data_IF_940051066277
#
_entry.id   IF_940051066277
#
_cell.length_a   1.000
_cell.length_b   1.000
_cell.length_c   1.000
_cell.angle_alpha   90.00
_cell.angle_beta   90.00
_cell.angle_gamma   90.00
#
_symmetry.space_group_name_H-M   'P 1'
#
loop_
_entity.id
_entity.type
_entity.pdbx_description
1 polymer ?
#
# COMPACT_ATOMS: atom_id res chain seq x y z
N UNK A 1 11.35 -16.90 -6.04
CA UNK A 1 12.01 -16.38 -5.33
C UNK A 1 12.11 -14.94 -5.97
N UNK A 2 11.89 -13.84 -5.66
CA UNK A 2 11.96 -12.49 -5.81
C UNK A 2 13.15 -11.71 -6.19
N UNK A 3 13.96 -11.05 -6.72
CA UNK A 3 14.42 -9.76 -6.93
C UNK A 3 14.24 -8.60 -7.15
N UNK A 4 15.04 -8.10 -5.90
CA UNK A 4 14.64 -6.35 -5.64
C UNK A 4 15.93 -5.31 -6.31
N UNK A 5 15.95 -4.69 -7.23
CA UNK A 5 16.54 -3.78 -7.30
C UNK A 5 16.49 -2.57 -7.34
N UNK A 6 17.05 -1.69 -6.69
CA UNK A 6 17.06 -0.48 -5.96
C UNK A 6 18.31 0.91 -6.00
N UNK A 7 18.61 1.99 -7.06
CA UNK A 7 19.58 2.50 -7.07
C UNK A 7 19.47 3.84 -5.59
N UNK A 8 18.25 3.75 -4.63
CA UNK A 8 18.15 4.40 -3.52
C UNK A 8 17.15 3.70 -2.46
N UNK A 9 17.90 3.45 -1.17
CA UNK A 9 16.45 2.21 -0.45
C UNK A 9 15.33 3.64 0.51
N UNK A 10 15.05 4.02 -0.38
CA UNK A 10 14.18 4.90 -0.10
C UNK A 10 12.93 4.20 -0.45
N UNK A 11 11.81 3.64 1.00
CA UNK A 11 10.65 2.84 0.68
C UNK A 11 10.88 1.63 0.66
N UNK A 12 11.97 1.24 1.10
CA UNK A 12 12.23 -0.25 1.08
C UNK A 12 11.24 -1.41 1.53
N UNK A 13 11.03 -0.87 2.63
CA UNK A 13 9.92 -1.52 3.86
C UNK A 13 8.74 -1.46 3.08
N UNK A 14 8.57 -0.58 2.68
CA UNK A 14 6.66 -0.34 2.01
C UNK A 14 6.75 -1.32 0.19
N UNK A 15 7.63 -1.35 -0.25
CA UNK A 15 8.15 -1.91 -1.45
C UNK A 15 7.90 -3.69 -1.15
N UNK A 16 8.84 -4.08 0.06
CA UNK A 16 8.59 -5.79 0.21
C UNK A 16 7.43 -5.72 0.75
N UNK A 17 6.77 -5.11 2.07
CA UNK A 17 5.49 -5.24 1.94
C UNK A 17 4.53 -5.44 1.46
N UNK A 18 4.37 -4.71 0.12
CA UNK A 18 3.36 -4.81 -0.64
C UNK A 18 3.27 -6.06 -1.61
N UNK A 19 4.96 -6.13 -2.00
CA UNK A 19 5.31 -7.62 -2.59
C UNK A 19 4.65 -8.99 -2.33
N UNK A 20 5.00 -8.81 -0.75
CA UNK A 20 4.79 -9.79 0.15
C UNK A 20 2.89 -9.95 0.43
N UNK A 21 2.50 -8.92 0.48
CA UNK A 21 1.25 -8.86 -0.44
C UNK A 21 0.30 -9.88 -1.48
N UNK A 22 1.19 -9.67 -2.65
CA UNK A 22 0.94 -10.16 -3.80
C UNK A 22 1.22 -12.09 -3.66
N UNK A 23 2.59 -12.17 -2.90
CA UNK A 23 3.72 -13.26 -2.94
C UNK A 23 3.54 -13.68 -1.62
N UNK A 24 2.91 -14.52 -0.75
CA UNK A 24 2.62 -14.39 0.66
C UNK A 24 4.08 -15.60 0.59
N UNK A 25 4.77 -15.48 1.88
CA UNK A 25 5.62 -16.44 1.76
C UNK A 25 7.08 -16.36 1.03
N UNK A 26 7.09 -15.73 -0.11
CA UNK A 26 8.12 -15.62 -1.01
C UNK A 26 9.53 -14.88 -0.34
N UNK A 27 11.02 -15.30 -0.51
CA UNK A 27 11.68 -14.61 -0.23
C UNK A 27 12.06 -13.39 -1.33
N UNK A 28 12.51 -12.27 -0.67
CA UNK A 28 12.79 -11.25 -1.45
C UNK A 28 14.32 -10.89 -1.17
N UNK A 29 15.12 -11.05 -1.89
CA UNK A 29 16.62 -10.88 -1.83
C UNK A 29 17.14 -9.34 -2.82
N UNK A 30 17.93 -8.52 -2.17
CA UNK A 30 18.46 -7.78 -3.34
C UNK A 30 19.22 -8.40 -4.31
N UNK A 31 19.47 -7.14 -5.61
CA UNK A 31 20.16 -7.74 -6.22
C UNK A 31 20.78 -6.49 -6.84
N UNK A 32 21.90 -6.33 -8.22
CA UNK A 32 22.76 -5.34 -8.91
C UNK A 32 22.18 -5.54 -10.35
N UNK A 33 21.33 -6.86 -10.38
CA UNK A 33 21.45 -7.23 -11.78
C UNK A 33 20.01 -8.08 -11.96
N UNK A 34 19.71 -8.11 -13.70
CA UNK A 34 18.40 -9.07 -13.98
C UNK A 34 19.04 -10.43 -14.39
N UNK A 35 18.08 -11.53 -13.47
CA UNK A 35 19.24 -12.51 -13.91
C UNK A 35 17.62 -13.80 -13.81
N UNK A 36 17.46 -14.50 -14.67
CA UNK A 36 16.22 -15.51 -14.87
C UNK A 36 16.22 -16.52 -13.37
N UNK A 37 17.52 -16.48 -12.96
CA UNK A 37 16.81 -17.44 -11.39
C UNK A 37 15.68 -16.91 -10.70
N UNK A 38 15.17 -15.56 -10.67
CA UNK A 38 13.94 -15.16 -10.38
C UNK A 38 13.00 -15.24 -10.98
N UNK A 39 12.10 -15.44 -10.40
CA UNK A 39 10.71 -15.46 -10.62
C UNK A 39 9.95 -14.52 -11.11
N UNK A 40 10.31 -13.54 -10.66
CA UNK A 40 9.96 -12.06 -10.73
C UNK A 40 11.45 -11.21 -10.34
N UNK A 41 11.69 -9.71 -11.28
CA UNK A 41 12.83 -8.64 -10.39
C UNK A 41 11.75 -7.12 -10.15
N UNK A 42 11.83 -6.47 -9.34
CA UNK A 42 11.02 -5.38 -9.60
C UNK A 42 12.17 -4.89 -9.25
N UNK A 43 12.48 -3.73 -10.58
CA UNK A 43 13.63 -3.00 -10.38
C UNK A 43 13.23 -1.35 -10.20
N UNK A 44 13.92 -0.44 -9.38
CA UNK A 44 13.16 0.95 -8.83
C UNK A 44 13.68 2.20 -9.31
N UNK A 45 14.32 2.31 -10.11
CA UNK A 45 15.28 3.54 -10.47
C UNK A 45 14.96 4.87 -10.17
N UNK A 46 15.24 5.09 -8.99
CA UNK A 46 14.72 7.14 -8.29
C UNK A 46 15.68 8.04 -9.33
N UNK A 47 14.91 8.52 -10.15
CA UNK A 47 15.82 9.88 -10.99
C UNK A 47 15.41 11.39 -10.64
N UNK A 48 15.65 12.72 -10.44
CA UNK A 48 15.64 13.87 -9.92
C UNK A 48 13.70 14.07 -10.06
N UNK A 49 13.61 14.18 -10.98
CA UNK A 49 11.85 14.22 -11.05
C UNK A 49 11.55 12.76 -11.22
N UNK A 50 11.42 11.88 -11.63
CA UNK A 50 10.73 10.18 -11.82
C UNK A 50 11.39 9.18 -11.29
N UNK A 51 10.05 8.37 -11.10
CA UNK A 51 10.81 6.64 -10.94
C UNK A 51 10.03 6.27 -11.85
N UNK A 52 11.17 5.22 -12.38
CA UNK A 52 11.27 4.23 -13.26
C UNK A 52 10.85 3.16 -12.88
N UNK A 53 10.00 2.45 -13.05
CA UNK A 53 9.86 0.62 -12.03
C UNK A 53 9.33 -0.07 -13.33
N UNK A 54 10.39 -1.22 -13.48
CA UNK A 54 10.20 -2.32 -14.19
C UNK A 54 9.95 -3.71 -13.82
N UNK A 55 9.76 -4.31 -14.27
CA UNK A 55 9.12 -5.76 -13.85
C UNK A 55 9.51 -6.98 -14.76
N UNK A 56 10.45 -7.84 -14.11
CA UNK A 56 10.87 -8.25 -15.12
C UNK A 56 10.43 -9.92 -14.70
N UNK A 57 10.03 -10.95 -15.10
CA UNK A 57 9.34 -12.17 -15.10
C UNK A 57 10.82 -13.41 -15.97
N UNK A 58 11.11 -13.92 -15.36
CA UNK A 58 11.87 -15.07 -15.44
C UNK A 58 13.94 -14.27 -16.36
N UNK A 59 13.89 -13.14 -16.38
CA UNK A 59 14.43 -12.14 -16.95
C UNK A 59 14.33 -11.51 -18.03
N UNK A 60 13.15 -11.71 -18.47
CA UNK A 60 12.53 -10.59 -20.03
C UNK A 60 11.56 -9.41 -19.21
N UNK A 61 11.60 -8.04 -19.85
CA UNK A 61 11.12 -7.51 -19.12
C UNK A 61 9.39 -7.72 -19.97
N UNK A 62 8.42 -7.47 -18.35
CA UNK A 62 7.45 -7.82 -18.60
C UNK A 62 6.61 -6.52 -18.63
N UNK A 63 6.60 -5.87 -17.79
CA UNK A 63 6.23 -4.25 -17.76
C UNK A 63 6.95 -3.27 -17.25
N UNK A 64 6.26 -1.73 -17.44
CA UNK A 64 7.23 -0.85 -17.09
C UNK A 64 6.16 0.51 -16.85
N UNK A 65 6.70 0.53 -15.26
CA UNK A 65 5.78 1.91 -15.20
C UNK A 65 6.69 3.25 -14.69
N UNK A 66 6.53 4.42 -15.36
CA UNK A 66 7.04 5.86 -15.14
C UNK A 66 6.06 6.83 -14.11
N UNK A 67 6.91 6.90 -13.18
CA UNK A 67 5.82 8.13 -12.72
C UNK A 67 6.62 9.26 -11.75
N UNK A 68 6.20 10.56 -12.89
CA UNK A 68 6.14 11.57 -12.63
C UNK A 68 6.30 12.32 -11.36
N UNK A 69 6.65 13.43 -10.91
CA UNK A 69 6.41 13.86 -9.70
C UNK A 69 7.43 14.53 -8.63
N UNK A 70 7.11 15.19 -7.56
CA UNK A 70 7.85 15.96 -7.12
C UNK A 70 8.17 15.10 -5.19
N UNK A 71 9.24 14.58 -5.34
CA UNK A 71 9.41 14.28 -3.96
C UNK A 71 9.44 14.99 -2.59
N UNK A 72 9.23 15.79 -2.78
CA UNK A 72 9.01 16.76 -1.47
C UNK A 72 8.03 16.35 -0.65
N UNK A 73 6.39 16.37 -1.57
CA UNK A 73 5.39 15.40 -0.97
C UNK A 73 5.46 13.88 -0.58
N UNK A 74 6.41 13.59 0.06
CA UNK A 74 6.87 12.38 0.48
C UNK A 74 5.45 11.64 0.61
N UNK A 75 4.51 11.82 1.19
CA UNK A 75 3.23 11.26 1.43
C UNK A 75 2.77 10.59 -0.10
N UNK A 76 2.37 11.80 -0.76
CA UNK A 76 1.58 11.81 -2.21
C UNK A 76 2.51 10.38 -3.10
N UNK A 77 3.30 11.15 -3.09
CA UNK A 77 4.76 10.44 -3.63
C UNK A 77 4.68 8.56 -3.36
N UNK A 78 4.80 7.93 -2.29
CA UNK A 78 4.72 7.17 -1.72
C UNK A 78 3.67 6.07 -2.15
N UNK A 79 2.61 7.19 -1.90
CA UNK A 79 1.15 6.40 -2.53
C UNK A 79 1.16 5.96 -3.88
N UNK A 80 1.57 6.66 -4.55
CA UNK A 80 1.57 6.70 -6.29
C UNK A 80 2.73 5.77 -6.51
N UNK A 81 4.09 5.41 -5.77
CA UNK A 81 4.76 4.66 -6.32
C UNK A 81 4.05 3.08 -5.52
N UNK A 82 3.32 2.94 -4.71
CA UNK A 82 2.60 2.09 -4.16
C UNK A 82 1.49 1.22 -4.94
N UNK A 83 1.24 2.12 -6.08
CA UNK A 83 0.04 1.99 -6.64
C UNK A 83 0.43 1.28 -7.93
N UNK A 84 1.34 1.96 -8.17
CA UNK A 84 2.09 1.72 -9.49
C UNK A 84 3.15 0.10 -9.63
N UNK A 85 3.58 0.05 -7.85
CA UNK A 85 3.88 -1.57 -8.04
C UNK A 85 2.85 -2.59 -7.84
N UNK A 86 1.51 -1.90 -7.66
CA UNK A 86 0.53 -2.83 -7.50
C UNK A 86 -0.03 -2.89 -8.58
N UNK A 87 -0.20 -1.86 -9.54
CA UNK A 87 -0.60 -2.00 -10.62
C UNK A 87 0.09 -3.05 -11.84
N UNK A 88 1.56 -3.26 -11.66
CA UNK A 88 2.65 -3.95 -12.13
C UNK A 88 2.38 -5.55 -11.66
N UNK A 89 2.37 -5.43 -10.51
CA UNK A 89 2.00 -7.09 -10.12
C UNK A 89 0.55 -7.77 -9.87
N UNK A 90 -0.42 -6.78 -9.78
CA UNK A 90 -1.69 -7.05 -10.12
C UNK A 90 -1.85 -7.69 -11.96
N UNK A 91 -1.25 -7.07 -13.26
CA UNK A 91 -1.48 -7.75 -14.31
C UNK A 91 -0.70 -9.25 -14.46
N UNK A 92 0.80 -8.82 -14.20
CA UNK A 92 1.76 -9.94 -14.49
C UNK A 92 0.98 -11.10 -13.44
N UNK A 93 0.66 -11.25 -12.81
CA UNK A 93 0.23 -12.64 -11.62
C UNK A 93 -1.59 -12.51 -11.71
N UNK A 94 -2.36 -11.73 -12.40
CA UNK A 94 -3.85 -11.42 -12.39
C UNK A 94 -4.51 -11.89 -11.13
N UNK A 95 -4.11 -11.04 -10.61
CA UNK A 95 -4.84 -10.96 -9.23
C UNK A 95 -4.69 -9.49 -8.53
N UNK A 96 -6.10 -9.18 -7.53
CA UNK A 96 -6.05 -8.17 -7.00
C UNK A 96 -5.87 -8.58 -5.37
N UNK A 97 -5.38 -7.54 -4.87
CA UNK A 97 -5.90 -7.41 -3.07
C UNK A 97 -6.65 -6.89 -2.94
N UNK A 98 -7.67 -7.37 -1.31
CA UNK A 98 -8.91 -6.87 -1.45
C UNK A 98 -8.53 -5.28 -0.31
N UNK A 99 -7.12 -5.75 -0.16
CA UNK A 99 -7.49 -4.21 0.80
C UNK A 99 -6.07 -2.84 -0.23
N UNK A 100 -6.05 -3.79 -1.81
CA UNK A 100 -5.14 -2.21 -2.89
C UNK A 100 -3.66 -2.50 -2.00
N UNK A 101 -3.51 -1.31 -2.05
CA UNK A 101 -1.82 -0.97 -1.63
C UNK A 101 -1.49 -1.01 0.19
N UNK A 102 -2.69 -1.17 0.66
CA UNK A 102 -2.66 -0.90 2.59
C UNK A 102 -2.10 -2.27 3.11
N UNK A 103 -1.09 -1.54 3.42
CA UNK A 103 0.30 -2.62 3.82
C UNK A 103 0.56 -1.90 5.10
N UNK A 104 0.81 -2.50 6.54
CA UNK A 104 1.32 -2.58 7.30
C UNK A 104 0.69 -1.38 8.58
N UNK A 105 -0.72 -1.17 7.80
CA UNK A 105 -1.70 0.16 8.70
C UNK A 105 -3.02 -0.26 8.98
N UNK A 106 -3.92 -0.16 10.12
CA UNK A 106 -4.87 -0.35 10.49
C UNK A 106 -5.64 0.55 9.57
N UNK A 107 -6.31 -0.23 8.57
CA UNK A 107 -7.24 0.62 7.23
C UNK A 107 -8.89 1.79 8.34
N UNK A 108 -8.87 1.00 9.18
CA UNK A 108 -9.83 2.01 9.87
C UNK A 108 -9.40 3.47 10.29
N UNK A 109 -8.35 3.52 10.30
CA UNK A 109 -7.71 5.12 10.95
C UNK A 109 -7.93 5.86 9.73
N UNK A 110 -7.88 5.42 8.09
CA UNK A 110 -8.46 6.03 6.94
C UNK A 110 -9.74 6.95 7.22
N UNK A 111 -10.62 5.98 7.58
CA UNK A 111 -12.07 6.23 7.43
C UNK A 111 -12.51 6.89 9.23
N UNK A 112 -11.58 6.88 10.21
CA UNK A 112 -12.02 7.58 11.14
C UNK A 112 -11.28 9.09 11.10
N UNK A 113 -10.28 9.35 10.50
CA UNK A 113 -9.41 10.63 9.84
C UNK A 113 -10.60 11.49 8.90
N UNK A 114 -11.15 10.58 8.00
CA UNK A 114 -12.30 11.30 7.15
C UNK A 114 -12.95 11.23 8.35
N UNK A 115 -13.71 10.69 8.75
CA UNK A 115 -14.80 11.40 9.23
C UNK A 115 -14.68 12.81 10.11
N UNK A 116 -13.56 12.77 10.92
CA UNK A 116 -12.81 13.93 11.53
C UNK A 116 -13.45 14.76 11.27
N UNK A 117 -12.97 14.74 9.78
CA UNK A 117 -12.52 15.79 8.80
C UNK A 117 -14.21 16.01 8.18
N UNK A 118 -15.28 15.28 8.80
CA UNK A 118 -16.18 15.88 7.69
C UNK A 118 -16.60 15.01 6.44
N UNK A 119 -16.09 14.12 6.47
CA UNK A 119 -16.02 13.71 4.46
C UNK A 119 -17.52 12.78 5.22
N UNK A 120 -18.51 12.75 4.17
CA UNK A 120 -19.73 11.09 4.06
C UNK A 120 -18.77 10.08 3.75
N UNK A 121 -19.65 9.05 4.06
CA UNK A 121 -19.08 7.94 3.68
C UNK A 121 -18.76 7.63 2.64
N UNK A 122 -19.45 8.10 1.66
CA UNK A 122 -19.04 7.86 0.48
C UNK A 122 -17.91 8.28 -0.44
N UNK A 123 -17.72 9.60 0.00
CA UNK A 123 -16.17 10.09 -0.13
C UNK A 123 -15.08 9.61 0.73
N UNK A 124 -15.38 8.97 2.02
CA UNK A 124 -14.53 7.93 2.62
C UNK A 124 -14.08 6.94 1.37
N UNK A 125 -15.31 5.84 1.17
CA UNK A 125 -14.80 5.09 0.48
C UNK A 125 -14.35 5.29 -1.18
N UNK A 126 -15.17 6.38 -2.04
CA UNK A 126 -13.78 6.65 -3.13
C UNK A 126 -12.58 7.01 -2.74
N UNK A 127 -12.43 7.28 -1.99
CA UNK A 127 -10.81 7.47 -1.27
C UNK A 127 -9.88 6.52 -1.12
N UNK A 128 -10.60 5.46 -0.36
CA UNK A 128 -10.38 4.00 -0.22
C UNK A 128 -10.09 3.26 -1.72
N UNK A 129 -10.75 3.16 -2.43
CA UNK A 129 -10.84 2.86 -3.97
C UNK A 129 -9.51 3.66 -4.82
N UNK A 130 -9.51 5.13 -4.57
CA UNK A 130 -8.68 6.30 -5.78
C UNK A 130 -7.57 5.99 -5.65
N UNK A 131 -7.35 6.17 -4.07
CA UNK A 131 -5.90 6.61 -3.34
C UNK A 131 -5.37 5.04 -3.29
N UNK A 132 -5.77 4.02 -2.58
CA UNK A 132 -5.52 2.40 -1.96
C UNK A 132 -5.61 1.86 -3.32
N UNK A 133 -6.50 1.95 -3.91
CA UNK A 133 -6.87 0.88 -5.16
C UNK A 133 -7.52 -0.34 -4.21
N UNK A 134 -8.02 -0.21 -2.63
CA UNK A 134 -9.01 -1.01 -1.97
C UNK A 134 -10.37 -1.42 -2.64
N UNK A 135 -10.81 -2.58 -2.21
CA UNK A 135 -11.84 -3.31 -3.00
C UNK A 135 -13.19 -2.28 -2.00
N UNK A 136 -14.17 -2.50 -2.63
CA UNK A 136 -15.52 -1.20 -2.44
C UNK A 136 -15.96 -1.90 -1.02
N UNK A 137 -15.83 -3.36 -1.05
CA UNK A 137 -16.25 -4.38 -0.20
C UNK A 137 -15.53 -3.79 1.18
N UNK A 138 -14.37 -3.72 1.42
CA UNK A 138 -13.26 -3.71 1.87
C UNK A 138 -13.55 -1.70 2.84
N UNK A 139 -13.39 -0.96 1.69
CA UNK A 139 -14.37 0.14 2.00
C UNK A 139 -14.70 0.48 2.80
N UNK A 140 -16.22 -0.17 2.16
CA UNK A 140 -17.92 -0.07 3.29
C UNK A 140 -17.32 -0.87 4.50
N UNK A 141 -17.00 -1.79 4.69
CA UNK A 141 -16.28 -2.61 5.94
C UNK A 141 -15.49 -1.90 6.93
N UNK A 142 -14.49 -0.74 6.49
CA UNK A 142 -14.07 0.19 7.26
C UNK A 142 -14.51 1.36 7.83
N UNK A 143 -15.56 1.87 6.89
CA UNK A 143 -16.85 3.15 6.90
C UNK A 143 -17.45 2.86 7.64
N UNK A 144 -18.29 1.67 7.68
CA UNK A 144 -19.40 1.12 8.76
C UNK A 144 -19.20 1.03 10.49
N UNK A 145 -17.52 0.02 10.16
CA UNK A 145 -17.06 -0.17 11.17
C UNK A 145 -16.86 0.81 12.25
N UNK A 146 -16.37 2.00 11.92
CA UNK A 146 -15.84 3.54 12.71
C UNK A 146 -17.24 3.94 12.34
N UNK A 147 -18.48 3.99 11.82
CA UNK A 147 -19.75 4.40 12.15
C UNK A 147 -20.42 3.81 13.38
N UNK A 148 -19.82 2.54 13.07
CA UNK A 148 -20.72 1.76 14.99
C UNK A 148 -19.94 2.33 16.08
N UNK A 149 -18.44 2.36 15.72
CA UNK A 149 -17.67 2.71 16.79
C UNK A 149 -18.14 3.91 17.38
N UNK A 150 -17.93 5.03 16.57
CA UNK A 150 -18.28 6.51 16.74
C UNK A 150 -20.40 5.97 17.60
N UNK A 151 -21.13 5.54 17.29
CA UNK A 151 -22.13 5.83 17.97
C UNK A 151 -21.79 5.05 19.64
N UNK A 152 -21.04 3.58 19.68
CA UNK A 152 -20.67 3.32 20.76
C UNK A 152 -20.19 4.29 21.85
N UNK A 153 -19.41 4.97 21.47
CA UNK A 153 -18.14 6.19 22.27
C UNK A 153 -19.07 6.88 22.48
N UNK A 154 -19.94 6.86 21.53
CA UNK A 154 -20.96 8.85 21.86
C UNK A 154 -21.36 9.31 22.97
N UNK A 155 -20.93 8.18 24.27
CA UNK A 155 -21.40 8.54 25.52
C UNK A 155 -19.77 8.84 26.61
N UNK A 156 -18.92 8.12 25.79
CA UNK A 156 -18.09 8.26 26.59
C UNK A 156 -16.59 8.93 26.48
N UNK A 157 -16.03 9.75 27.04
CA UNK A 157 -15.27 11.00 26.62
C UNK A 157 -13.77 10.46 26.66
N UNK A 158 -14.17 9.93 25.68
CA UNK A 158 -12.61 9.10 25.33
C UNK A 158 -11.28 9.97 24.45
N UNK A 159 -11.56 11.35 23.62
CA UNK A 159 -10.55 12.29 24.29
C UNK A 159 -9.86 13.08 25.39
N UNK A 160 -10.94 12.95 27.01
CA UNK A 160 -10.20 12.63 27.81
C UNK A 160 -10.41 11.93 28.92
N UNK A 161 -9.93 10.54 28.37
CA UNK A 161 -9.29 9.36 28.72
C UNK A 161 -8.34 8.73 28.34
N UNK A 162 -7.90 7.58 29.18
CA UNK A 162 -6.91 7.04 28.62
C UNK A 162 -6.69 5.29 28.47
N UNK A 163 -6.75 4.92 27.52
CA UNK A 163 -6.66 3.36 27.09
C UNK A 163 -5.68 2.30 27.61
N UNK A 164 -5.89 1.78 28.80
CA UNK A 164 -5.11 0.23 29.11
C UNK A 164 -5.28 -0.41 28.55
N UNK A 165 -3.89 -1.11 28.31
CA UNK A 165 -3.62 -2.74 27.39
C UNK A 165 -3.18 -3.34 28.76
N UNK A 166 -3.94 -4.24 28.71
CA UNK A 166 -3.74 -5.35 29.44
C UNK A 166 -3.43 -6.73 28.73
N UNK A 167 -2.11 -7.52 28.60
CA UNK A 167 -1.57 -8.34 27.79
C UNK A 167 -1.93 -9.70 28.85
N UNK A 168 -2.66 -10.38 28.35
CA UNK A 168 -3.25 -11.79 28.78
C UNK A 168 -2.10 -12.93 28.50
N UNK A 169 -1.39 -13.52 29.44
CA UNK A 169 0.13 -14.37 28.96
C UNK A 169 -1.08 -15.27 28.72
#
# INVERSE_FOLDING_TARGET
>A
MIGLIQNKTIYEYDIRSLILAFMLGEKIELTDHVDSIYDFILDVDYKDQEIVMNLYKKGELEDEIQLFGDYENKKIFKNRMKQGIYQLFSKALDKQLPWGTLTGIRPTKIAFDGYEKGESSEEIIHRFQKDYLASEEKARLCTETIQKEKELLKAFPYKEGYSLYIGIP
#
